data_IF_787795035206
#
_entry.id   IF_787795035206
#
_cell.length_a   1.000
_cell.length_b   1.000
_cell.length_c   1.000
_cell.angle_alpha   90.00
_cell.angle_beta   90.00
_cell.angle_gamma   90.00
#
_symmetry.space_group_name_H-M   'P 1'
#
loop_
_entity.id
_entity.type
_entity.pdbx_description
1 polymer ?
#
# COMPACT_ATOMS: atom_id res chain seq x y z
N UNK A 1 18.31 -26.59 -33.56
CA UNK A 1 18.68 -25.29 -33.50
C UNK A 1 18.87 -25.19 -31.95
N UNK A 2 20.13 -24.18 -31.58
CA UNK A 2 20.26 -23.30 -30.58
C UNK A 2 18.74 -22.70 -29.49
N UNK A 3 18.68 -22.40 -28.41
CA UNK A 3 17.66 -21.73 -28.18
C UNK A 3 17.76 -20.31 -28.62
N UNK A 4 17.17 -19.56 -28.97
CA UNK A 4 17.30 -17.96 -28.61
C UNK A 4 16.55 -17.63 -28.23
N UNK A 5 16.72 -16.86 -26.58
CA UNK A 5 15.73 -16.30 -25.96
C UNK A 5 15.36 -14.86 -26.78
N UNK A 6 14.13 -14.36 -26.88
CA UNK A 6 13.79 -13.02 -27.57
C UNK A 6 13.20 -12.35 -25.85
N UNK A 7 13.83 -11.50 -25.25
CA UNK A 7 13.97 -10.48 -24.58
C UNK A 7 12.06 -9.61 -24.33
N UNK A 8 11.48 -10.39 -23.21
CA UNK A 8 9.83 -9.06 -23.78
C UNK A 8 10.43 -8.12 -22.98
N UNK A 9 10.64 -6.69 -23.77
CA UNK A 9 10.58 -5.76 -23.00
C UNK A 9 10.07 -4.96 -23.81
N UNK A 10 9.26 -3.66 -23.21
CA UNK A 10 8.40 -3.05 -23.84
C UNK A 10 8.74 -1.52 -23.71
N UNK A 11 8.15 -0.79 -24.59
CA UNK A 11 8.61 0.59 -25.49
C UNK A 11 7.62 1.36 -23.95
N UNK A 12 6.81 1.08 -23.06
CA UNK A 12 6.14 1.91 -22.45
C UNK A 12 6.61 1.59 -20.85
N UNK A 13 6.40 2.69 -20.51
CA UNK A 13 7.09 1.74 -18.62
C UNK A 13 6.18 1.93 -17.82
N UNK A 14 6.02 1.82 -16.72
CA UNK A 14 5.25 2.31 -15.21
C UNK A 14 6.40 3.65 -15.10
N UNK A 15 5.15 4.59 -14.43
CA UNK A 15 5.71 6.20 -14.15
C UNK A 15 6.47 5.43 -12.92
N UNK A 16 7.42 6.47 -12.57
CA UNK A 16 7.91 6.55 -11.13
C UNK A 16 7.60 7.29 -10.28
N UNK A 17 6.96 7.15 -9.03
CA UNK A 17 6.40 7.68 -8.45
C UNK A 17 7.57 8.13 -6.61
N UNK A 18 7.92 8.78 -6.82
CA UNK A 18 8.84 9.19 -5.42
C UNK A 18 8.05 9.50 -3.98
N UNK A 19 8.29 8.19 -2.97
CA UNK A 19 7.42 9.01 -1.76
C UNK A 19 8.51 9.65 -0.53
N UNK A 20 8.04 10.48 0.52
CA UNK A 20 9.23 11.10 1.19
C UNK A 20 10.18 12.07 0.52
N UNK A 21 11.21 12.48 1.43
CA UNK A 21 11.77 13.24 1.22
C UNK A 21 13.48 12.72 1.38
N UNK A 22 14.36 13.63 0.72
CA UNK A 22 15.96 13.31 0.65
C UNK A 22 16.36 11.60 0.45
N UNK A 23 17.40 11.34 1.44
CA UNK A 23 17.46 10.05 1.08
C UNK A 23 17.44 8.96 1.17
N UNK A 24 16.14 9.00 1.80
CA UNK A 24 15.27 7.65 2.65
C UNK A 24 14.10 8.00 1.62
N UNK A 25 14.44 8.73 0.67
CA UNK A 25 12.37 9.06 -0.24
C UNK A 25 13.01 7.33 -1.35
N UNK A 26 11.68 6.93 -0.76
CA UNK A 26 11.14 5.92 -1.94
C UNK A 26 10.42 5.72 -3.51
N UNK A 27 11.07 5.35 -4.22
CA UNK A 27 10.67 5.45 -6.02
C UNK A 27 9.97 3.95 -6.03
N UNK A 28 8.69 4.20 -6.66
CA UNK A 28 7.95 3.40 -6.97
C UNK A 28 7.73 3.11 -8.75
N UNK A 29 7.51 2.03 -8.99
CA UNK A 29 7.41 1.68 -10.64
C UNK A 29 8.77 2.12 -11.25
N UNK A 30 8.68 2.75 -12.83
CA UNK A 30 9.88 2.91 -13.54
C UNK A 30 10.39 1.66 -14.39
N UNK A 31 9.45 0.47 -14.00
CA UNK A 31 9.53 -1.08 -14.93
C UNK A 31 8.89 -0.92 -16.09
N UNK A 32 9.74 -1.37 -17.35
CA UNK A 32 9.26 -1.44 -18.71
C UNK A 32 9.25 -3.32 -18.94
N UNK A 33 9.05 -4.26 -17.79
CA UNK A 33 8.80 -5.40 -17.91
C UNK A 33 7.95 -6.02 -17.40
N UNK A 34 7.99 -7.16 -17.52
CA UNK A 34 6.74 -8.27 -16.17
C UNK A 34 7.36 -8.02 -14.76
N UNK A 35 6.53 -7.99 -13.95
CA UNK A 35 7.39 -8.40 -12.42
C UNK A 35 7.90 -9.14 -12.55
N UNK A 36 9.30 -8.87 -11.46
CA UNK A 36 10.54 -10.01 -11.36
C UNK A 36 10.97 -10.19 -13.04
N UNK A 37 10.79 -9.70 -14.06
CA UNK A 37 11.48 -10.37 -15.37
C UNK A 37 12.38 -9.51 -15.46
N UNK A 38 13.46 -9.05 -14.23
CA UNK A 38 14.63 -8.64 -14.64
C UNK A 38 15.67 -9.19 -15.72
N UNK A 39 15.56 -10.43 -16.52
CA UNK A 39 16.02 -11.33 -17.77
C UNK A 39 15.59 -10.36 -18.33
N UNK A 40 13.81 -10.11 -18.80
CA UNK A 40 13.74 -9.73 -19.83
C UNK A 40 14.40 -7.57 -19.89
N UNK A 41 14.93 -7.07 -19.11
CA UNK A 41 14.99 -5.79 -18.93
C UNK A 41 15.18 -5.65 -17.33
N UNK A 42 16.18 -4.01 -17.61
CA UNK A 42 16.19 -3.32 -15.70
C UNK A 42 15.45 -2.99 -15.14
N UNK A 43 15.03 -3.52 -14.05
CA UNK A 43 14.26 -3.32 -12.74
C UNK A 43 14.72 -2.43 -12.00
N UNK A 44 14.95 -1.21 -11.86
CA UNK A 44 15.77 0.16 -11.10
C UNK A 44 15.56 0.29 -9.77
N UNK A 45 13.96 0.42 -9.74
CA UNK A 45 13.05 0.19 -8.79
C UNK A 45 12.79 -0.99 -8.03
N UNK A 46 13.29 -1.86 -7.35
CA UNK A 46 12.51 -3.00 -6.64
C UNK A 46 11.19 -2.78 -5.97
N UNK A 47 10.32 -3.65 -6.09
CA UNK A 47 9.42 -3.51 -5.50
C UNK A 47 9.45 -2.99 -3.73
N UNK A 48 8.19 -2.06 -2.56
CA UNK A 48 8.35 -1.67 -1.99
C UNK A 48 7.50 -2.42 -0.77
N UNK A 49 8.80 -2.77 0.42
CA UNK A 49 7.82 -3.10 1.62
C UNK A 49 7.12 -2.04 2.40
N UNK A 50 5.45 -1.87 2.90
CA UNK A 50 5.38 -0.83 3.90
C UNK A 50 4.59 -1.41 4.82
N UNK A 51 5.14 -0.39 6.39
CA UNK A 51 4.58 -1.91 7.48
C UNK A 51 3.06 -0.49 8.15
N UNK A 52 2.45 -1.50 7.99
CA UNK A 52 1.07 -0.92 8.95
C UNK A 52 1.08 -0.72 10.24
N UNK A 53 1.03 0.72 10.79
CA UNK A 53 0.50 0.82 12.35
C UNK A 53 -0.58 1.23 12.04
N UNK A 54 -1.23 1.46 12.87
CA UNK A 54 -3.12 1.95 13.49
C UNK A 54 -2.87 2.75 14.72
N UNK A 55 -3.83 3.78 14.34
CA UNK A 55 -4.19 5.27 15.77
C UNK A 55 -4.78 4.29 16.99
N UNK A 56 -5.64 3.13 16.42
CA UNK A 56 -5.79 2.02 16.96
C UNK A 56 -4.99 1.32 18.29
N UNK A 57 -3.58 1.26 17.63
CA UNK A 57 -2.83 0.87 18.77
C UNK A 57 -1.85 -0.13 18.25
N UNK A 58 -1.19 -1.00 18.92
CA UNK A 58 -0.79 -2.54 18.80
C UNK A 58 -2.01 -3.71 19.03
N UNK A 59 -2.54 -4.07 17.76
CA UNK A 59 -2.96 -5.30 17.48
C UNK A 59 -2.52 -6.44 17.91
N UNK A 60 -4.06 -7.38 18.77
CA UNK A 60 -3.97 -7.80 19.65
C UNK A 60 -3.22 -9.68 18.56
N UNK A 61 -2.05 -9.78 18.35
CA UNK A 61 -1.61 -10.85 17.61
C UNK A 61 -0.28 -10.98 18.07
N UNK A 62 -0.09 -12.22 19.09
CA UNK A 62 1.15 -12.61 19.75
C UNK A 62 2.09 -11.74 19.17
N UNK A 63 2.63 -12.09 17.72
CA UNK A 63 4.15 -11.65 16.97
C UNK A 63 4.10 -10.42 17.18
N UNK A 64 3.11 -9.71 16.97
CA UNK A 64 3.23 -8.10 16.98
C UNK A 64 3.68 -7.24 18.15
N UNK A 65 2.33 -8.00 19.24
CA UNK A 65 2.80 -7.67 20.33
C UNK A 65 3.83 -7.64 21.09
N UNK A 66 4.72 -8.63 20.94
CA UNK A 66 5.65 -9.12 21.33
C UNK A 66 7.04 -7.70 20.64
N UNK A 67 6.70 -8.00 19.60
CA UNK A 67 7.41 -7.03 18.67
C UNK A 67 7.53 -5.51 19.15
N UNK A 68 6.38 -4.78 19.35
CA UNK A 68 6.04 -3.55 19.97
C UNK A 68 5.97 -3.35 21.30
N UNK A 69 6.62 -4.55 22.13
CA UNK A 69 6.48 -4.98 23.91
C UNK A 69 7.25 -3.52 23.98
N UNK A 70 6.89 -2.80 25.17
CA UNK A 70 7.57 -1.50 25.67
C UNK A 70 7.02 -0.29 25.13
N UNK A 71 6.44 -0.01 23.83
CA UNK A 71 6.05 0.98 23.10
C UNK A 71 4.30 1.46 23.89
N UNK A 72 4.32 2.63 24.22
CA UNK A 72 3.83 3.14 24.54
C UNK A 72 3.17 4.58 23.60
N UNK A 73 3.84 4.92 23.10
CA UNK A 73 3.05 5.70 22.05
C UNK A 73 3.50 5.70 21.11
N UNK A 74 2.59 6.61 19.70
CA UNK A 74 2.34 6.12 18.67
C UNK A 74 4.10 6.31 17.95
N UNK A 75 4.70 7.35 18.52
CA UNK A 75 6.11 8.22 17.96
C UNK A 75 6.70 6.66 18.26
N UNK A 76 6.90 6.38 19.04
CA UNK A 76 7.72 4.96 19.64
C UNK A 76 7.09 3.62 18.61
N UNK A 77 5.88 3.40 18.45
CA UNK A 77 5.62 2.36 17.65
C UNK A 77 5.90 2.67 16.05
N UNK A 78 5.73 3.70 15.81
CA UNK A 78 6.08 4.54 14.45
C UNK A 78 7.80 4.10 13.98
N UNK A 79 8.44 4.70 14.90
CA UNK A 79 10.12 4.51 15.18
C UNK A 79 10.45 3.10 15.37
N UNK A 80 10.29 2.03 16.20
CA UNK A 80 9.98 0.93 15.60
C UNK A 80 9.85 -0.06 14.32
N UNK A 81 8.12 0.70 13.90
CA UNK A 81 7.79 -0.23 12.66
C UNK A 81 9.05 0.64 11.22
N UNK A 82 9.29 1.66 11.06
CA UNK A 82 10.05 2.19 10.63
C UNK A 82 11.99 1.45 10.57
N UNK A 83 12.51 1.22 11.70
CA UNK A 83 13.39 0.09 12.14
C UNK A 83 13.36 -1.21 11.70
N UNK A 84 12.46 -1.60 11.46
CA UNK A 84 12.23 -3.62 11.05
C UNK A 84 12.56 -3.64 9.61
N UNK A 85 13.57 -4.43 9.74
CA UNK A 85 14.17 -5.24 8.89
C UNK A 85 13.80 -5.22 7.55
N UNK A 86 14.07 -4.89 6.58
CA UNK A 86 13.10 -4.92 5.14
C UNK A 86 11.97 -4.00 4.93
N UNK A 87 11.95 -3.38 5.67
CA UNK A 87 10.50 -1.73 5.50
C UNK A 87 11.24 -0.89 4.59
N UNK A 88 10.31 -0.34 3.91
CA UNK A 88 10.67 0.94 3.26
C UNK A 88 9.99 1.88 3.37
N UNK A 89 9.07 1.94 4.15
CA UNK A 89 8.25 3.08 4.33
C UNK A 89 7.11 2.56 5.65
N UNK A 90 6.12 3.46 6.26
CA UNK A 90 5.34 3.29 7.31
C UNK A 90 4.09 3.42 6.89
N UNK A 91 3.11 2.82 6.80
CA UNK A 91 1.60 3.46 6.71
C UNK A 91 0.86 3.77 7.80
N UNK A 92 0.27 4.57 8.30
CA UNK A 92 -0.07 4.97 9.91
C UNK A 92 -1.88 4.85 8.87
N UNK A 93 -2.49 4.04 9.26
CA UNK A 93 -3.91 3.56 9.46
C UNK A 93 -5.13 4.28 10.59
N UNK A 94 -6.17 5.46 9.73
CA UNK A 94 -6.23 5.79 10.42
C UNK A 94 -8.28 5.52 10.98
N UNK A 95 -7.98 3.95 10.79
CA UNK A 95 -9.00 3.29 11.65
C UNK A 95 -10.51 4.11 12.03
N UNK A 96 -9.50 4.62 14.01
CA UNK A 96 -10.38 4.76 14.97
C UNK A 96 -11.44 6.14 14.49
N UNK A 97 -10.73 7.08 13.06
CA UNK A 97 -11.83 7.67 12.31
C UNK A 97 -13.34 7.31 11.82
N UNK A 98 -13.60 6.11 11.82
CA UNK A 98 -14.78 5.61 11.38
C UNK A 98 -16.25 6.24 12.29
N UNK A 99 -16.82 7.06 11.67
CA UNK A 99 -18.35 6.70 12.47
C UNK A 99 -19.28 6.00 13.09
N UNK A 100 -18.90 4.58 12.65
CA UNK A 100 -19.61 3.58 12.95
C UNK A 100 -18.90 2.73 14.49
N UNK A 101 -17.41 2.92 14.59
CA UNK A 101 -16.36 2.86 15.41
C UNK A 101 -16.02 3.91 16.79
N UNK A 102 -14.56 3.65 16.82
CA UNK A 102 -14.60 4.83 17.76
C UNK A 102 -14.93 5.87 17.63
N UNK A 103 -14.54 6.57 16.18
CA UNK A 103 -15.34 8.11 15.88
C UNK A 103 -14.14 9.04 16.47
N UNK A 104 -13.34 8.69 16.60
CA UNK A 104 -11.78 9.95 16.70
C UNK A 104 -12.24 11.15 16.17
N UNK A 105 -12.12 12.13 16.76
CA UNK A 105 -12.25 13.62 16.34
C UNK A 105 -11.17 13.76 14.66
N UNK A 106 -11.62 14.48 13.91
CA UNK A 106 -10.43 14.50 12.99
C UNK A 106 -9.12 15.55 13.61
N UNK A 107 -8.99 16.45 14.58
CA UNK A 107 -8.03 17.03 15.69
C UNK A 107 -7.23 15.83 15.90
N UNK A 108 -7.70 15.11 16.55
CA UNK A 108 -7.00 13.91 17.35
C UNK A 108 -6.68 13.15 16.34
N UNK A 109 -7.06 12.71 15.30
CA UNK A 109 -6.45 12.01 14.54
C UNK A 109 -5.24 12.91 13.40
N UNK A 110 -5.14 13.86 13.14
CA UNK A 110 -4.25 15.05 12.82
C UNK A 110 -3.21 15.54 14.16
N UNK A 111 -3.74 15.23 14.91
CA UNK A 111 -2.70 15.15 15.83
C UNK A 111 -1.67 13.93 16.20
N UNK A 112 -1.90 12.81 15.83
CA UNK A 112 -1.33 11.00 15.90
C UNK A 112 -0.47 11.30 14.57
N UNK A 113 -1.22 12.23 13.50
CA UNK A 113 -0.31 11.56 12.17
C UNK A 113 0.97 12.70 12.60
N UNK A 114 1.08 13.88 13.31
CA UNK A 114 2.24 14.88 13.48
C UNK A 114 3.27 13.91 14.26
N UNK A 115 2.70 13.39 15.42
CA UNK A 115 3.16 12.48 15.96
C UNK A 115 4.52 11.85 15.61
N UNK A 116 3.52 10.64 14.72
CA UNK A 116 4.39 9.96 13.73
C UNK A 116 5.55 10.17 13.03
N UNK A 117 4.69 11.87 11.86
CA UNK A 117 5.65 12.10 10.81
C UNK A 117 7.06 12.86 11.56
N UNK A 118 6.69 13.09 12.66
CA UNK A 118 7.99 13.74 13.64
C UNK A 118 8.41 12.67 14.41
N UNK A 119 8.35 11.87 14.15
CA UNK A 119 9.16 10.30 14.87
C UNK A 119 10.10 9.50 13.88
N UNK A 120 9.50 9.65 12.61
CA UNK A 120 10.40 8.88 11.58
C UNK A 120 10.94 9.47 10.43
N UNK A 121 11.99 8.95 9.74
CA UNK A 121 12.86 9.93 8.70
C UNK A 121 12.45 9.29 7.18
N UNK A 122 12.16 8.08 7.62
CA UNK A 122 11.41 6.83 6.29
C UNK A 122 10.40 7.63 5.65
N UNK A 123 9.78 7.36 4.23
CA UNK A 123 8.41 7.89 4.08
C UNK A 123 7.13 7.18 4.76
N UNK A 124 6.11 8.06 4.27
CA UNK A 124 5.16 8.04 5.59
C UNK A 124 3.91 8.03 4.09
N UNK A 125 2.97 6.74 4.58
CA UNK A 125 1.38 6.91 3.91
C UNK A 125 0.74 7.35 4.64
N UNK A 126 -0.33 7.76 4.58
CA UNK A 126 -1.70 7.56 5.48
C UNK A 126 -2.56 7.08 5.07
N UNK A 127 -3.27 6.13 5.92
CA UNK A 127 -4.43 5.78 5.14
C UNK A 127 -5.78 6.19 6.22
N UNK A 128 -6.73 6.55 5.15
CA UNK A 128 -8.15 7.03 6.12
C UNK A 128 -8.64 5.66 6.80
N UNK A 129 -10.18 6.11 7.56
CA UNK A 129 -11.21 4.56 7.69
C UNK A 129 -11.73 4.19 6.82
N UNK A 130 -11.78 4.91 5.69
CA UNK A 130 -12.53 3.77 4.82
C UNK A 130 -13.56 4.03 4.80
N UNK A 131 -14.13 4.92 5.27
CA UNK A 131 -15.24 5.82 5.57
C UNK A 131 -15.11 7.12 4.25
N UNK A 132 -16.22 7.18 3.24
CA UNK A 132 -16.31 8.22 2.23
C UNK A 132 -16.60 9.79 2.82
N UNK A 133 -17.34 9.83 3.69
CA UNK A 133 -17.84 11.13 4.11
C UNK A 133 -16.38 12.03 5.19
N UNK A 134 -16.42 10.49 5.65
CA UNK A 134 -15.31 11.04 6.99
C UNK A 134 -13.85 11.67 6.75
N UNK A 135 -12.88 10.58 5.21
CA UNK A 135 -12.17 10.74 4.81
C UNK A 135 -12.21 11.82 3.66
N UNK A 136 -12.95 12.20 3.21
CA UNK A 136 -13.56 13.86 2.69
C UNK A 136 -13.13 15.13 3.49
N UNK A 137 -12.88 14.77 4.84
CA UNK A 137 -12.90 15.85 5.76
C UNK A 137 -11.75 15.48 6.27
N UNK A 138 -11.24 14.30 6.76
CA UNK A 138 -10.18 14.04 7.11
C UNK A 138 -8.93 14.41 6.17
N UNK A 139 -8.50 13.65 5.25
CA UNK A 139 -7.81 13.27 4.28
C UNK A 139 -6.87 14.87 3.91
N UNK A 140 -7.86 16.06 3.87
CA UNK A 140 -7.63 17.10 3.34
C UNK A 140 -6.67 17.66 4.56
N UNK A 141 -7.15 17.55 5.37
CA UNK A 141 -6.13 18.36 6.72
C UNK A 141 -4.96 17.27 7.44
N UNK A 142 -4.89 16.06 6.66
CA UNK A 142 -3.80 14.85 6.93
C UNK A 142 -3.06 15.59 5.78
N UNK A 143 -3.31 15.87 4.95
CA UNK A 143 -2.52 16.54 3.67
C UNK A 143 -2.00 17.68 3.62
N UNK A 144 -2.69 18.66 4.76
CA UNK A 144 -2.17 19.66 4.98
C UNK A 144 -0.49 19.90 6.36
N UNK A 145 -1.31 19.11 7.20
CA UNK A 145 -0.01 18.98 8.37
C UNK A 145 0.88 18.20 8.20
N UNK A 146 1.05 17.27 6.81
CA UNK A 146 2.07 16.69 6.28
C UNK A 146 2.91 17.49 5.23
N UNK A 147 2.84 18.82 5.07
CA UNK A 147 3.46 19.68 3.86
C UNK A 147 5.02 19.47 3.72
N UNK A 148 5.21 19.42 2.77
CA UNK A 148 6.58 19.25 2.75
C UNK A 148 7.23 18.25 3.64
N UNK A 149 6.80 16.88 3.42
CA UNK A 149 6.86 16.01 3.67
C UNK A 149 6.78 14.66 2.33
N UNK A 150 6.16 15.42 1.10
CA UNK A 150 6.05 14.26 0.25
C UNK A 150 5.24 12.99 1.14
N UNK A 151 3.80 13.01 1.56
CA UNK A 151 3.87 11.76 2.06
C UNK A 151 2.41 11.04 0.84
N UNK A 152 2.11 9.99 0.97
CA UNK A 152 1.13 9.52 0.37
C UNK A 152 0.17 9.15 0.75
N UNK A 153 -1.07 9.87 0.85
CA UNK A 153 -2.34 10.04 0.79
C UNK A 153 -2.90 8.41 0.41
N UNK A 154 -3.81 7.91 1.29
CA UNK A 154 -4.52 6.24 0.77
C UNK A 154 -6.00 6.62 1.18
N UNK A 155 -6.98 6.72 0.70
CA UNK A 155 -7.19 7.26 -0.68
C UNK A 155 -8.23 8.30 -1.72
N UNK A 156 -7.92 8.15 -2.59
CA UNK A 156 -9.28 9.32 -3.22
C UNK A 156 -9.97 8.51 -3.98
N UNK A 157 -11.30 8.16 -3.90
CA UNK A 157 -12.14 7.43 -4.74
C UNK A 157 -13.55 8.22 -5.56
N UNK A 158 -13.95 7.23 -5.80
CA UNK A 158 -14.97 7.81 -7.43
C UNK A 158 -15.54 8.80 -6.58
N UNK A 159 -16.18 8.98 -5.26
CA UNK A 159 -17.17 10.03 -4.75
C UNK A 159 -16.08 10.92 -3.89
N UNK A 160 -15.07 10.87 -4.18
CA UNK A 160 -14.24 11.44 -2.83
C UNK A 160 -13.24 12.48 -3.64
N UNK A 161 -12.51 11.92 -4.74
CA UNK A 161 -11.13 12.48 -5.64
C UNK A 161 -11.33 13.86 -5.56
N UNK A 162 -12.27 14.40 -5.43
CA UNK A 162 -12.11 15.64 -5.67
C UNK A 162 -11.76 16.53 -4.76
N UNK A 163 -11.95 16.37 -3.15
CA UNK A 163 -11.54 16.65 -1.86
C UNK A 163 -10.83 16.27 -1.60
N UNK A 164 -9.96 14.81 -1.66
CA UNK A 164 -8.60 14.11 -1.34
C UNK A 164 -7.87 14.73 -2.95
N UNK A 165 -7.76 14.71 -3.68
CA UNK A 165 -7.40 14.94 -5.05
C UNK A 165 -6.65 16.06 -4.92
N UNK A 166 -7.70 17.12 -4.73
CA UNK A 166 -7.50 18.65 -4.78
C UNK A 166 -6.54 18.84 -3.62
N UNK A 167 -6.89 18.27 -2.39
CA UNK A 167 -6.23 18.90 -1.19
C UNK A 167 -4.65 18.52 -1.75
N UNK A 168 -4.45 16.72 -1.08
CA UNK A 168 -3.17 16.02 -1.10
C UNK A 168 -2.54 16.34 -2.55
N UNK A 169 -2.93 16.29 -4.14
CA UNK A 169 -2.23 16.45 -4.90
C UNK A 169 -1.58 18.02 -5.44
N UNK A 170 -2.86 18.73 -5.13
CA UNK A 170 -2.70 20.07 -5.85
C UNK A 170 -2.40 21.46 -4.32
N UNK A 171 -2.73 21.05 -3.56
CA UNK A 171 -2.54 22.14 -2.42
C UNK A 171 -1.60 22.01 -1.70
N UNK A 172 -0.86 20.69 -1.08
CA UNK A 172 -0.51 20.57 -0.58
C UNK A 172 1.06 19.52 -0.81
N UNK A 173 0.67 19.23 -2.40
CA UNK A 173 1.92 18.44 -3.06
C UNK A 173 2.62 17.61 -2.61
N UNK A 174 1.50 16.40 -2.12
CA UNK A 174 1.51 15.32 -1.19
C UNK A 174 1.25 13.76 -2.60
N UNK A 175 1.52 12.78 -2.60
CA UNK A 175 1.23 11.77 -3.30
C UNK A 175 -0.37 11.37 -3.14
N UNK A 176 -0.59 10.80 -3.75
CA UNK A 176 -2.69 10.85 -3.90
C UNK A 176 -2.63 9.05 -4.44
N UNK A 177 -3.29 8.28 -3.50
CA UNK A 177 -3.99 7.19 -3.68
C UNK A 177 -4.64 7.56 -4.84
N UNK A 178 -5.30 6.29 -5.77
CA UNK A 178 -6.51 6.04 -6.36
C UNK A 178 -6.88 4.93 -6.10
N UNK A 179 -8.10 4.59 -5.57
CA UNK A 179 -8.22 3.44 -4.93
C UNK A 179 -9.84 3.34 -5.71
N UNK A 180 -9.97 2.23 -6.40
CA UNK A 180 -10.99 1.48 -6.63
C UNK A 180 -11.30 -0.05 -6.69
N UNK A 181 -12.18 -0.51 -7.38
CA UNK A 181 -13.08 -1.86 -6.65
C UNK A 181 -12.81 -2.81 -7.39
N UNK A 182 -11.35 -3.52 -7.46
CA UNK A 182 -11.01 -4.68 -8.36
C UNK A 182 -11.35 -4.61 -9.47
N UNK A 183 -11.51 -3.34 -10.58
CA UNK A 183 -11.68 -3.19 -12.11
C UNK A 183 -10.91 -2.15 -12.70
N UNK A 184 -10.50 -2.43 -13.46
CA UNK A 184 -9.24 -2.06 -14.15
C UNK A 184 -10.11 -0.74 -15.09
N UNK A 185 -11.29 -0.61 -15.39
CA UNK A 185 -12.36 0.26 -16.05
C UNK A 185 -12.17 1.61 -14.90
N UNK A 186 -13.08 1.17 -13.71
CA UNK A 186 -12.97 1.97 -12.63
C UNK A 186 -11.62 3.14 -12.04
N UNK A 187 -10.33 1.75 -12.37
CA UNK A 187 -9.08 2.06 -12.04
C UNK A 187 -8.89 3.33 -12.91
N UNK A 188 -9.28 3.03 -14.43
CA UNK A 188 -8.87 3.71 -15.26
C UNK A 188 -9.42 5.38 -15.33
N UNK A 189 -10.60 5.32 -15.11
CA UNK A 189 -11.61 6.11 -15.16
C UNK A 189 -11.32 6.90 -13.76
N UNK A 190 -10.84 6.73 -12.51
CA UNK A 190 -10.54 7.17 -11.38
C UNK A 190 -8.99 7.89 -11.89
N UNK A 191 -7.93 7.39 -12.34
CA UNK A 191 -6.64 8.33 -13.07
C UNK A 191 -7.12 9.23 -13.66
N UNK A 192 -8.00 9.17 -14.98
CA UNK A 192 -8.42 10.11 -15.69
C UNK A 192 -9.14 11.33 -15.04
N UNK A 193 -10.47 10.98 -13.93
CA UNK A 193 -10.78 12.16 -13.17
C UNK A 193 -9.95 12.83 -12.64
N UNK A 194 -8.84 12.13 -11.95
CA UNK A 194 -8.17 12.71 -10.66
C UNK A 194 -6.90 13.68 -11.61
N UNK A 195 -6.79 13.06 -12.89
CA UNK A 195 -6.03 13.81 -13.47
C UNK A 195 -6.44 15.12 -14.68
N UNK A 196 -7.57 14.82 -14.78
CA UNK A 196 -8.34 16.23 -15.07
C UNK A 196 -8.66 17.02 -14.11
N UNK A 197 -8.45 17.16 -12.78
CA UNK A 197 -8.53 17.52 -11.69
C UNK A 197 -7.66 18.91 -11.47
N UNK A 198 -6.00 18.18 -11.85
CA UNK A 198 -4.63 18.41 -12.33
C UNK A 198 -3.40 18.37 -11.42
N UNK A 199 -3.99 17.06 -10.80
CA UNK A 199 -2.87 16.28 -10.40
C UNK A 199 -2.11 15.40 -11.02
N UNK A 200 -0.92 15.45 -11.11
CA UNK A 200 0.24 14.72 -11.97
C UNK A 200 -0.20 13.44 -12.12
N UNK A 201 0.57 12.57 -13.30
CA UNK A 201 0.11 11.51 -13.22
C UNK A 201 1.45 10.74 -12.86
N UNK A 202 2.62 11.51 -12.13
CA UNK A 202 3.85 11.49 -11.10
C UNK A 202 3.78 11.09 -10.11
N UNK A 203 2.69 11.64 -10.03
CA UNK A 203 1.89 11.93 -7.90
C UNK A 203 0.69 11.14 -7.75
N UNK A 204 0.23 9.98 -8.62
CA UNK A 204 -0.71 8.64 -8.76
C UNK A 204 -0.36 7.70 -8.74
N UNK A 205 -0.60 7.02 -7.27
CA UNK A 205 -0.79 5.58 -7.19
C UNK A 205 -1.77 4.91 -7.30
N UNK A 206 -1.75 4.25 -8.18
CA UNK A 206 -3.01 2.77 -7.82
C UNK A 206 -3.38 1.90 -6.98
N UNK A 207 -4.38 2.24 -6.03
CA UNK A 207 -4.91 1.30 -5.48
C UNK A 207 -5.94 0.56 -5.81
N UNK A 208 -5.41 -0.67 -6.42
CA UNK A 208 -6.83 -1.22 -7.20
C UNK A 208 -7.62 -2.21 -6.25
N UNK A 209 -7.51 -2.39 -5.24
CA UNK A 209 -8.40 -3.10 -4.64
C UNK A 209 -7.27 -4.10 -4.15
N UNK A 210 -7.59 -4.77 -2.82
CA UNK A 210 -7.13 -5.87 -2.44
C UNK A 210 -8.28 -7.22 -1.95
N UNK A 211 -7.78 -8.64 -2.03
CA UNK A 211 -8.14 -9.24 -1.02
C UNK A 211 -7.06 -10.67 -0.83
N UNK A 212 -7.77 -10.83 0.55
CA UNK A 212 -7.36 -12.30 0.67
C UNK A 212 -7.10 -13.21 0.18
N UNK A 213 -5.99 -14.22 0.28
CA UNK A 213 -5.66 -15.34 -0.63
C UNK A 213 -7.14 -16.45 -0.20
N UNK A 214 -7.70 -16.77 -1.08
CA UNK A 214 -8.95 -17.62 -0.96
C UNK A 214 -10.06 -16.78 -0.68
N UNK A 215 -10.22 -15.62 -0.77
CA UNK A 215 -11.38 -14.48 -0.83
C UNK A 215 -11.87 -13.72 -2.23
N UNK A 216 -11.86 -14.03 -3.50
CA UNK A 216 -11.61 -13.94 -4.16
C UNK A 216 -10.50 -13.24 -4.99
N UNK A 217 -9.18 -13.70 -4.41
CA UNK A 217 -7.96 -13.12 -4.66
C UNK A 217 -7.75 -13.31 -6.29
N UNK A 218 -8.20 -14.20 -6.97
CA UNK A 218 -7.96 -14.19 -8.34
C UNK A 218 -8.70 -13.20 -9.22
N UNK A 219 -9.65 -12.37 -8.37
CA UNK A 219 -10.05 -11.73 -9.33
C UNK A 219 -9.03 -10.40 -8.82
N UNK A 220 -8.56 -10.02 -8.42
CA UNK A 220 -7.59 -9.11 -8.01
C UNK A 220 -6.11 -9.61 -8.87
N UNK A 221 -5.70 -10.69 -8.77
CA UNK A 221 -4.61 -10.89 -9.93
C UNK A 221 -4.85 -10.93 -11.37
N UNK A 222 -6.27 -10.88 -11.43
CA UNK A 222 -6.76 -10.76 -13.31
C UNK A 222 -7.24 -9.66 -13.38
N UNK A 223 -7.14 -8.41 -12.69
CA UNK A 223 -7.19 -7.38 -12.93
C UNK A 223 -5.89 -6.62 -12.98
N UNK A 224 -4.75 -6.93 -11.92
CA UNK A 224 -3.59 -6.53 -11.94
C UNK A 224 -2.90 -6.97 -13.61
N UNK A 225 -3.32 -8.39 -13.92
CA UNK A 225 -2.29 -8.11 -15.40
C UNK A 225 -3.26 -7.74 -16.23
N UNK A 226 -4.17 -7.79 -16.32
CA UNK A 226 -4.91 -6.98 -17.25
C UNK A 226 -4.34 -5.53 -17.33
N UNK A 227 -4.03 -4.60 -16.01
CA UNK A 227 -3.45 -3.06 -16.14
C UNK A 227 -2.53 -2.95 -16.68
N UNK A 228 -1.42 -4.29 -15.89
CA UNK A 228 -0.03 -4.53 -16.57
C UNK A 228 -0.15 -4.64 -18.03
N UNK A 229 -0.23 -5.25 -18.95
CA UNK A 229 -0.90 -5.77 -20.01
C UNK A 229 -1.68 -4.19 -20.73
N UNK A 230 -2.17 -3.75 -20.19
CA UNK A 230 -2.54 -2.32 -21.15
C UNK A 230 -1.72 -1.21 -20.67
N UNK A 231 -1.17 -1.23 -19.79
CA UNK A 231 0.11 0.03 -19.21
C UNK A 231 1.95 -0.16 -20.26
N UNK A 232 1.95 -1.23 -20.44
CA UNK A 232 3.08 -1.93 -20.38
C UNK A 232 2.99 -2.51 -22.45
N UNK A 233 2.18 -3.14 -22.78
CA UNK A 233 1.58 -3.72 -23.88
C UNK A 233 1.10 -3.44 -25.39
N UNK A 234 -0.30 -2.15 -24.67
CA UNK A 234 -0.67 -1.30 -25.78
C UNK A 234 -0.50 0.15 -25.07
N UNK A 235 0.42 0.25 -24.07
CA UNK A 235 0.55 1.54 -23.90
C UNK A 235 -0.23 2.76 -23.19
N UNK A 236 -1.22 2.80 -22.63
CA UNK A 236 -2.33 2.93 -21.64
C UNK A 236 -1.57 3.80 -20.43
N UNK A 237 -1.58 5.29 -20.85
CA UNK A 237 -1.18 5.88 -20.23
C UNK A 237 -1.90 6.74 -19.00
N UNK A 238 -3.17 5.95 -18.81
CA UNK A 238 -4.00 6.29 -17.38
C UNK A 238 -3.78 4.81 -16.72
N UNK A 239 -2.93 3.75 -16.85
CA UNK A 239 -2.51 2.61 -16.30
C UNK A 239 -1.54 3.06 -16.43
N UNK A 240 -0.43 3.54 -16.41
CA UNK A 240 1.06 3.47 -16.32
C UNK A 240 1.51 3.95 -14.55
N UNK A 241 0.63 4.35 -13.83
CA UNK A 241 0.89 4.39 -12.61
C UNK A 241 1.37 2.96 -11.92
N UNK A 242 2.23 3.12 -11.06
CA UNK A 242 2.77 2.56 -10.26
C UNK A 242 1.75 2.25 -9.15
N UNK A 243 1.04 0.29 -8.61
CA UNK A 243 0.43 0.20 -7.77
C UNK A 243 0.84 -0.44 -6.20
N UNK A 244 0.00 0.35 -5.15
CA UNK A 244 0.27 0.05 -3.57
C UNK A 244 -1.13 -0.89 -3.55
N UNK A 245 -0.68 -1.88 -2.37
CA UNK A 245 -1.85 -2.60 -2.19
C UNK A 245 -1.58 -3.38 -0.71
N UNK A 246 -3.07 -2.35 0.04
CA UNK A 246 -3.04 -2.57 1.21
C UNK A 246 -3.22 -3.81 2.16
N UNK A 247 -2.62 -4.88 1.89
CA UNK A 247 -2.70 -6.38 2.30
C UNK A 247 -2.89 -6.81 3.75
N UNK A 248 -2.63 -6.45 4.51
CA UNK A 248 -2.73 -6.40 6.25
C UNK A 248 -4.72 -6.15 6.65
N UNK A 249 -5.15 -5.37 5.40
CA UNK A 249 -6.35 -4.47 5.74
C UNK A 249 -7.41 -5.76 5.27
N UNK A 250 -6.84 -6.50 4.95
CA UNK A 250 -7.94 -7.74 4.65
C UNK A 250 -7.28 -8.93 5.55
N UNK A 251 -6.23 -9.45 4.97
CA UNK A 251 -5.33 -10.85 5.50
C UNK A 251 -6.16 -10.94 7.03
N UNK A 252 -5.74 -10.10 7.88
CA UNK A 252 -6.46 -10.63 9.35
C UNK A 252 -7.28 -10.41 9.80
N UNK A 253 -8.53 -10.12 8.57
CA UNK A 253 -9.84 -10.04 8.63
C UNK A 253 -10.80 -11.44 8.28
N UNK A 254 -10.18 -12.24 7.68
CA UNK A 254 -10.25 -13.52 7.67
C UNK A 254 -10.68 -14.80 8.82
N UNK A 255 -11.13 -15.37 8.03
CA UNK A 255 -11.65 -16.71 9.69
C UNK A 255 -10.57 -17.55 9.70
N UNK A 256 -9.61 -17.81 8.47
CA UNK A 256 -8.12 -18.25 8.87
C UNK A 256 -7.58 -17.53 9.67
N UNK A 257 -7.58 -16.22 9.80
CA UNK A 257 -6.27 -15.64 10.25
C UNK A 257 -7.18 -15.29 12.15
N UNK A 258 -8.22 -15.64 12.09
CA UNK A 258 -8.81 -15.34 13.29
C UNK A 258 -9.39 -16.24 14.09
N UNK A 259 -9.96 -17.72 13.52
CA UNK A 259 -10.76 -18.73 14.36
C UNK A 259 -9.68 -19.13 15.23
N UNK A 260 -9.80 -19.30 16.46
CA UNK A 260 -9.37 -19.74 17.51
C UNK A 260 -8.81 -21.43 17.08
N UNK A 261 -7.63 -22.01 17.80
CA UNK A 261 -7.27 -23.85 17.29
C UNK A 261 -9.04 -24.55 18.41
N UNK A 262 -9.41 -23.78 19.58
CA UNK A 262 -10.52 -24.23 19.51
C UNK A 262 -11.44 -24.79 18.87
N UNK A 263 -11.86 -23.29 18.22
CA UNK A 263 -13.12 -23.04 17.54
C UNK A 263 -12.45 -24.08 15.59
N UNK A 264 -11.26 -24.15 15.45
CA UNK A 264 -11.18 -25.43 14.11
C UNK A 264 -9.56 -26.15 14.29
N UNK A 265 -9.26 -26.75 15.14
CA UNK A 265 -8.24 -27.33 15.71
C UNK A 265 -7.15 -28.00 14.37
N UNK A 266 -7.87 -28.37 13.39
CA UNK A 266 -7.69 -29.13 12.07
C UNK A 266 -6.98 -28.18 11.38
N UNK A 267 -7.13 -26.69 11.56
CA UNK A 267 -6.14 -25.89 10.57
C UNK A 267 -5.42 -25.33 11.56
N UNK A 268 -4.30 -25.77 12.60
CA UNK A 268 -3.14 -25.13 13.28
C UNK A 268 -3.26 -24.18 14.09
N UNK A 269 -1.71 -23.73 14.15
CA UNK A 269 -1.29 -22.48 14.89
C UNK A 269 -2.42 -20.99 14.81
N UNK A 270 -3.10 -20.34 15.28
CA UNK A 270 -3.36 -19.41 14.85
C UNK A 270 -3.03 -17.89 13.95
N UNK A 271 -1.57 -17.77 15.04
CA UNK A 271 -0.24 -17.15 14.28
C UNK A 271 0.11 -16.92 13.45
N UNK A 272 0.53 -18.80 13.42
CA UNK A 272 1.13 -19.67 12.01
C UNK A 272 0.70 -19.51 10.69
N UNK A 273 -0.67 -19.33 11.17
CA UNK A 273 -2.13 -19.35 9.63
C UNK A 273 -2.04 -17.68 8.88
N UNK A 274 -2.24 -16.68 10.30
CA UNK A 274 -2.42 -15.34 9.84
C UNK A 274 -0.89 -14.43 9.05
N UNK A 275 -0.29 -15.22 9.43
CA UNK A 275 0.84 -14.57 8.83
C UNK A 275 1.53 -15.47 7.69
N UNK A 276 0.74 -16.73 7.22
CA UNK A 276 0.61 -17.10 6.00
C UNK A 276 -0.03 -16.85 4.95
N UNK A 277 -1.65 -16.24 5.42
CA UNK A 277 -2.64 -15.88 4.52
C UNK A 277 -1.55 -14.27 4.41
N UNK A 278 -1.16 -13.44 5.32
CA UNK A 278 -0.33 -12.55 4.68
C UNK A 278 0.39 -12.50 4.27
N UNK A 279 1.39 -13.41 3.74
CA UNK A 279 2.42 -13.51 3.27
C UNK A 279 2.19 -14.08 1.44
N UNK A 280 1.04 -15.00 1.90
CA UNK A 280 0.79 -15.65 0.08
C UNK A 280 0.31 -14.48 -0.70
N UNK A 281 -0.79 -13.59 0.09
CA UNK A 281 -1.13 -12.42 -0.17
C UNK A 281 -0.22 -11.35 -1.06
N UNK A 282 0.70 -10.75 -0.27
CA UNK A 282 1.85 -10.02 -0.02
C UNK A 282 2.88 -10.50 -1.40
N UNK A 283 3.21 -11.76 -1.69
CA UNK A 283 3.84 -12.97 -2.34
C UNK A 283 2.85 -12.53 -3.74
N UNK A 284 2.03 -12.63 -3.63
CA UNK A 284 1.18 -12.89 -4.65
C UNK A 284 0.74 -11.33 -5.52
N UNK A 285 0.12 -10.38 -4.55
CA UNK A 285 0.68 -9.32 -5.08
C UNK A 285 1.59 -8.40 -5.64
N UNK A 286 2.50 -8.82 -5.47
CA UNK A 286 3.59 -8.32 -5.75
C UNK A 286 4.26 -9.21 -7.23
N UNK A 287 4.10 -10.61 -7.39
CA UNK A 287 4.36 -11.30 -8.80
C UNK A 287 3.31 -10.87 -9.47
N UNK A 288 1.98 -10.54 -9.57
CA UNK A 288 1.02 -9.87 -10.19
C UNK A 288 1.15 -8.26 -10.38
N UNK A 289 2.13 -7.58 -9.90
CA UNK A 289 2.34 -6.06 -10.51
C UNK A 289 2.41 -5.15 -9.23
N UNK A 290 2.22 -5.46 -8.15
CA UNK A 290 2.07 -4.29 -6.65
C UNK A 290 3.25 -3.79 -7.07
N UNK A 291 3.73 -2.29 -7.12
CA UNK A 291 5.00 -1.95 -6.52
C UNK A 291 5.19 -2.12 -5.44
N UNK A 292 4.22 -1.52 -4.44
CA UNK A 292 4.70 -2.45 -3.37
C UNK A 292 3.32 -3.07 -2.50
N UNK A 293 3.72 -3.42 -1.58
CA UNK A 293 2.45 -4.17 -0.74
C UNK A 293 2.80 -3.38 1.17
N UNK A 294 1.65 -3.12 1.52
CA UNK A 294 1.66 -2.56 3.00
C UNK A 294 0.99 -3.87 3.52
N UNK A 295 1.73 -4.08 4.52
CA UNK A 295 1.59 -5.75 6.11
C UNK A 295 2.23 -5.20 7.03
N UNK A 296 1.74 -5.92 7.80
CA UNK A 296 2.02 -5.85 9.63
C UNK A 296 2.76 -6.37 10.26
N UNK A 297 2.51 -7.99 10.15
CA UNK A 297 3.49 -8.56 10.95
C UNK A 297 5.27 -8.60 10.47
N UNK A 298 5.97 -8.63 11.76
CA UNK A 298 7.24 -8.30 11.30
C UNK A 298 7.87 -9.62 10.82
N UNK A 299 7.53 -10.98 10.51
CA UNK A 299 7.95 -11.97 9.97
C UNK A 299 7.46 -12.07 8.53
N UNK A 300 6.49 -11.43 8.40
CA UNK A 300 5.95 -10.95 7.04
C UNK A 300 6.59 -10.10 6.26
N UNK A 301 7.44 -9.40 6.80
CA UNK A 301 8.33 -7.97 6.12
C UNK A 301 9.94 -8.55 5.95
N UNK A 302 9.91 -9.33 7.09
CA UNK A 302 11.11 -10.09 6.76
C UNK A 302 11.30 -11.43 5.70
N UNK A 303 10.13 -12.02 5.36
CA UNK A 303 9.85 -12.69 4.26
C UNK A 303 9.87 -12.22 2.82
N UNK A 304 8.64 -11.31 2.99
CA UNK A 304 8.42 -10.61 1.86
C UNK A 304 9.63 -9.56 0.93
N UNK A 305 10.25 -9.15 1.92
CA UNK A 305 12.11 -8.18 1.56
C UNK A 305 12.67 -9.14 1.18
N UNK A 306 12.97 -10.89 1.82
CA UNK A 306 13.78 -11.37 1.24
C UNK A 306 13.47 -11.81 -0.47
N UNK A 307 12.20 -12.11 -0.22
CA UNK A 307 11.95 -12.60 -1.92
C UNK A 307 11.97 -11.63 -2.46
N UNK A 308 11.97 -10.45 -2.64
CA UNK A 308 11.96 -9.23 -3.17
C UNK A 308 13.96 -9.64 -3.76
N UNK A 309 14.24 -9.36 -2.54
CA UNK A 309 15.59 -9.37 -2.96
C UNK A 309 16.43 -10.52 -3.73
N UNK A 310 15.36 -11.93 -3.42
CA UNK A 310 16.41 -13.17 -4.35
C UNK A 310 15.59 -12.68 -5.74
N UNK A 311 14.37 -12.12 -6.30
CA UNK A 311 13.84 -11.72 -7.17
C UNK A 311 14.53 -11.09 -7.99
N UNK A 312 15.50 -9.93 -7.48
CA UNK A 312 15.62 -9.10 -8.19
C UNK A 312 17.37 -9.31 -8.44
#
# INVERSE_FOLDING_TARGET
>A
MPFNRKPQKFNASIKEVTIGCGEKAVTLGGESVFPFYTFDGDMKNAPKVGVEISDMGIPEVAGIKAYYEGCTTMAEIAKKAAAMEGADFVCLRLEGGDPNGANKSTDELVAIVKEVADAIDVPLAVEGSKNVEKDAELLPKVAEALQGKNALILSAREEDYKAVGAAAGLAYDQKVGAESAVDINLAKQLNVVVTQLGVKPESIVMNVGTAAAGYGYEYVVSTMDRIKAAALSQGDAMLQMPIVTPVSSETWNVKEAMASEADMPEWGPVEERGISMEIMTAAADLASGSDAVIVMHPQTVATISKMIKDLM
#
